data_IF_064892286835
#
_entry.id   IF_064892286835
#
_cell.length_a   1.000
_cell.length_b   1.000
_cell.length_c   1.000
_cell.angle_alpha   90.00
_cell.angle_beta   90.00
_cell.angle_gamma   90.00
#
_symmetry.space_group_name_H-M   'P 1'
#
loop_
_entity.id
_entity.type
_entity.pdbx_description
1 polymer ?
#
# COMPACT_ATOMS: atom_id res chain seq x y z
N UNK A 1 -19.54 18.88 6.47
CA UNK A 1 -20.53 18.84 5.42
C UNK A 1 -21.15 18.37 4.99
N UNK A 2 -19.83 17.76 4.06
CA UNK A 2 -19.91 16.43 2.69
C UNK A 2 -21.17 15.50 3.23
N UNK A 3 -20.65 14.98 4.23
CA UNK A 3 -21.49 13.30 4.53
C UNK A 3 -22.99 14.09 5.11
N UNK A 4 -23.44 14.92 5.26
CA UNK A 4 -24.89 15.33 5.25
C UNK A 4 -25.60 15.59 3.22
N UNK A 5 -24.75 16.32 2.31
CA UNK A 5 -24.79 16.17 1.18
C UNK A 5 -24.99 14.56 0.60
N UNK A 6 -24.62 13.76 1.32
CA UNK A 6 -24.41 12.64 0.82
C UNK A 6 -25.78 12.13 1.73
N UNK A 7 -25.68 11.84 2.59
CA UNK A 7 -27.30 11.73 3.24
C UNK A 7 -28.79 12.61 2.80
N UNK A 8 -27.97 13.69 2.22
CA UNK A 8 -29.60 14.52 1.39
C UNK A 8 -29.59 13.68 0.19
N UNK A 9 -29.04 12.91 -0.39
CA UNK A 9 -29.05 12.49 -1.69
C UNK A 9 -29.32 11.63 -1.78
N UNK A 10 -29.35 10.80 -0.67
CA UNK A 10 -30.16 9.45 -0.04
C UNK A 10 -31.27 9.12 0.22
N UNK A 11 -31.49 10.40 0.87
CA UNK A 11 -32.95 11.00 1.34
C UNK A 11 -33.70 11.03 0.32
N UNK A 12 -33.48 11.79 -0.45
CA UNK A 12 -34.17 12.50 -2.01
C UNK A 12 -34.82 11.23 -3.04
N UNK A 13 -33.10 10.01 -2.86
CA UNK A 13 -33.65 8.87 -4.03
C UNK A 13 -34.74 8.37 -2.94
N UNK A 14 -34.83 7.84 -1.54
CA UNK A 14 -35.90 7.13 -1.26
C UNK A 14 -37.13 7.35 -1.52
N UNK A 15 -37.47 8.76 -1.43
CA UNK A 15 -38.91 9.80 -2.02
C UNK A 15 -39.05 9.81 -3.57
N UNK A 16 -38.12 8.84 -4.04
CA UNK A 16 -38.54 8.91 -5.83
C UNK A 16 -38.25 10.26 -6.46
N UNK A 17 -37.02 11.04 -5.85
CA UNK A 17 -36.67 12.58 -6.15
C UNK A 17 -35.28 12.18 -6.54
N UNK A 18 -35.43 12.79 -8.00
CA UNK A 18 -33.62 13.17 -8.05
C UNK A 18 -32.75 13.75 -7.19
N UNK A 19 -31.65 13.55 -7.00
CA UNK A 19 -30.53 13.80 -5.78
C UNK A 19 -28.93 12.57 -6.10
N UNK A 20 -28.83 14.22 -6.54
CA UNK A 20 -26.91 13.59 -6.97
C UNK A 20 -25.82 14.26 -5.74
N UNK A 21 -24.67 13.07 -5.21
CA UNK A 21 -23.90 13.34 -4.37
C UNK A 21 -22.87 13.49 -5.08
N UNK A 22 -21.55 14.71 -5.11
CA UNK A 22 -20.50 14.00 -5.43
C UNK A 22 -19.64 14.08 -4.91
N UNK A 23 -18.81 13.28 -5.04
CA UNK A 23 -17.52 13.12 -3.61
C UNK A 23 -16.46 13.14 -4.56
N UNK A 24 -15.48 14.13 -4.78
CA UNK A 24 -14.64 14.42 -5.10
C UNK A 24 -13.28 14.13 -4.55
N UNK A 25 -12.50 13.75 -5.58
CA UNK A 25 -10.83 13.80 -4.71
C UNK A 25 -10.16 14.70 -5.14
N UNK A 26 -8.90 15.01 -5.10
CA UNK A 26 -8.27 16.19 -4.72
C UNK A 26 -8.09 16.61 -6.53
N UNK A 27 -8.19 17.76 -5.99
CA UNK A 27 -8.37 18.97 -7.74
C UNK A 27 -6.28 19.06 -7.80
N UNK A 28 -5.96 19.60 -8.82
CA UNK A 28 -5.04 20.60 -9.38
C UNK A 28 -4.91 21.82 -9.04
N UNK A 29 -6.25 22.31 -8.69
CA UNK A 29 -6.14 23.98 -8.48
C UNK A 29 -7.04 23.98 -6.83
N UNK A 30 -6.73 24.84 -6.72
CA UNK A 30 -7.57 25.77 -5.05
C UNK A 30 -6.88 25.01 -3.57
N UNK A 31 -7.46 24.53 -2.73
CA UNK A 31 -6.91 24.55 -2.04
C UNK A 31 -5.85 23.09 -1.70
N UNK A 32 -5.76 22.31 -2.67
CA UNK A 32 -5.55 20.63 -2.60
C UNK A 32 -4.02 21.01 -3.20
N UNK A 33 -4.03 21.82 -4.69
CA UNK A 33 -2.58 22.22 -5.42
C UNK A 33 -1.82 23.03 -4.47
N UNK A 34 -2.32 22.99 -3.09
CA UNK A 34 -0.95 23.87 -2.29
C UNK A 34 -0.45 23.16 -1.52
N UNK A 35 -1.08 21.73 -1.08
CA UNK A 35 -0.76 20.71 -0.21
C UNK A 35 0.61 19.64 -1.05
N UNK A 36 2.01 19.50 -0.25
CA UNK A 36 2.52 18.63 -1.08
C UNK A 36 2.29 16.72 -0.61
N UNK A 37 1.70 17.13 0.51
CA UNK A 37 1.31 15.71 1.47
C UNK A 37 0.69 15.09 0.40
N UNK A 38 -0.18 15.19 -0.27
CA UNK A 38 -0.80 14.96 -1.90
C UNK A 38 -0.45 14.35 -3.03
N UNK A 39 0.52 15.10 -3.40
CA UNK A 39 1.54 14.66 -4.08
C UNK A 39 2.63 13.07 -3.76
N UNK A 40 2.89 12.80 -2.67
CA UNK A 40 3.21 11.52 -2.21
C UNK A 40 2.25 10.70 -2.02
N UNK A 41 0.96 10.48 -2.38
CA UNK A 41 0.12 9.83 -1.90
C UNK A 41 -0.08 9.07 -3.58
N UNK A 42 -0.79 7.65 -3.55
CA UNK A 42 -1.00 7.20 -4.83
C UNK A 42 -2.00 7.79 -5.45
N UNK A 43 -2.74 9.21 -4.94
CA UNK A 43 -3.84 9.54 -5.51
C UNK A 43 -3.21 10.85 -6.30
N UNK A 44 -3.88 10.81 -7.56
CA UNK A 44 -3.64 11.62 -8.67
C UNK A 44 -4.45 13.28 -8.25
N UNK A 45 -4.14 14.14 -8.96
CA UNK A 45 -4.51 15.11 -8.88
C UNK A 45 -5.58 15.60 -9.98
N UNK A 46 -6.84 15.55 -10.09
CA UNK A 46 -8.03 15.78 -10.89
C UNK A 46 -7.40 17.51 -11.87
N UNK A 47 -7.62 17.73 -12.75
CA UNK A 47 -7.42 18.94 -13.81
C UNK A 47 -8.87 19.35 -13.72
N UNK A 48 -8.88 20.87 -13.64
CA UNK A 48 -10.47 21.27 -13.99
C UNK A 48 -11.25 20.96 -14.75
N UNK A 49 -10.61 20.45 -15.92
CA UNK A 49 -11.22 20.13 -17.50
C UNK A 49 -11.60 18.69 -17.31
N UNK A 50 -10.82 17.83 -16.68
CA UNK A 50 -11.54 16.39 -16.39
C UNK A 50 -12.74 16.51 -15.13
N UNK A 51 -12.58 17.25 -14.30
CA UNK A 51 -13.68 17.61 -13.75
C UNK A 51 -14.64 17.75 -13.95
N UNK A 52 -14.84 18.53 -15.04
CA UNK A 52 -16.12 19.00 -16.01
C UNK A 52 -16.26 18.16 -16.92
N UNK A 53 -15.41 17.40 -17.33
CA UNK A 53 -15.82 16.11 -18.07
C UNK A 53 -16.50 15.12 -17.84
N UNK A 54 -16.02 14.75 -16.12
CA UNK A 54 -16.37 13.96 -15.20
C UNK A 54 -18.09 14.46 -14.78
N UNK A 55 -18.74 15.59 -14.59
CA UNK A 55 -19.81 16.21 -13.91
C UNK A 55 -21.04 16.35 -15.32
N UNK A 56 -20.30 16.63 -16.73
CA UNK A 56 -21.34 16.73 -17.53
C UNK A 56 -22.05 14.59 -17.81
N UNK A 57 -20.75 14.17 -17.54
CA UNK A 57 -21.06 12.86 -17.90
C UNK A 57 -22.12 11.92 -16.67
N UNK A 58 -21.89 13.17 -15.34
CA UNK A 58 -22.96 12.31 -13.68
C UNK A 58 -24.03 13.38 -14.33
N UNK A 59 -24.15 14.27 -14.56
CA UNK A 59 -25.15 15.22 -14.65
C UNK A 59 -27.08 14.75 -14.60
N UNK A 60 -26.92 14.17 -15.01
CA UNK A 60 -28.06 13.20 -15.52
C UNK A 60 -28.41 12.09 -14.38
N UNK A 61 -27.20 11.38 -13.62
CA UNK A 61 -27.28 9.99 -12.50
C UNK A 61 -27.64 10.73 -11.48
N UNK A 62 -28.19 9.56 -10.73
CA UNK A 62 -28.99 9.44 -8.98
C UNK A 62 -27.47 8.78 -8.48
N UNK A 63 -27.80 9.12 -7.15
CA UNK A 63 -27.46 8.50 -5.77
C UNK A 63 -25.99 9.77 -5.45
N UNK A 64 -25.02 8.84 -4.95
CA UNK A 64 -23.69 9.09 -4.50
C UNK A 64 -22.35 8.09 -5.67
N UNK A 65 -21.99 9.31 -5.63
CA UNK A 65 -20.61 9.09 -6.85
C UNK A 65 -19.67 9.63 -6.35
N UNK A 66 -18.50 8.67 -6.28
CA UNK A 66 -16.88 9.38 -5.95
C UNK A 66 -16.45 9.00 -7.76
N UNK A 67 -15.73 10.47 -7.58
CA UNK A 67 -14.66 11.18 -8.74
C UNK A 67 -13.19 11.30 -8.42
N UNK A 68 -12.28 9.97 -8.73
CA UNK A 68 -10.83 10.58 -8.24
C UNK A 68 -10.59 10.30 -9.12
N UNK A 69 -8.71 10.49 -9.48
CA UNK A 69 -7.69 10.31 -10.25
C UNK A 69 -7.19 9.12 -9.86
N UNK A 70 -6.72 8.31 -10.02
CA UNK A 70 -5.92 7.15 -9.16
C UNK A 70 -4.73 7.01 -9.78
N UNK A 71 -3.77 6.94 -9.63
CA UNK A 71 -2.88 5.75 -10.25
C UNK A 71 -2.31 4.36 -9.72
N UNK A 72 -3.24 3.71 -10.56
CA UNK A 72 -3.39 2.64 -10.19
C UNK A 72 -1.89 1.29 -9.88
N UNK A 73 -0.71 1.74 -10.87
CA UNK A 73 0.19 1.39 -10.69
C UNK A 73 0.89 1.18 -9.44
N UNK A 74 1.12 2.79 -8.84
CA UNK A 74 1.37 3.39 -7.90
C UNK A 74 0.68 2.42 -6.71
N UNK A 75 -0.86 2.49 -6.71
CA UNK A 75 -1.45 1.83 -5.48
C UNK A 75 -0.99 0.96 -5.46
N UNK A 76 -0.78 -0.23 -6.41
CA UNK A 76 -0.44 -1.86 -6.81
C UNK A 76 0.97 -1.69 -5.74
N UNK A 77 1.86 -1.43 -5.85
CA UNK A 77 3.21 -1.36 -5.62
C UNK A 77 3.38 -0.57 -3.99
N UNK A 78 2.33 0.71 -4.01
CA UNK A 78 2.48 0.18 -2.30
C UNK A 78 1.61 -0.47 -1.29
N UNK A 79 0.77 -1.63 -2.06
CA UNK A 79 -0.23 -2.31 -1.77
C UNK A 79 -1.15 -2.00 -1.14
N UNK A 80 -1.92 -1.24 -1.30
CA UNK A 80 -3.12 0.01 -0.90
C UNK A 80 -4.43 -0.66 -1.10
N UNK A 81 -4.26 -1.59 -2.51
CA UNK A 81 -5.47 -1.94 -2.54
C UNK A 81 -5.32 -3.95 -2.13
N UNK A 82 -6.60 -3.86 -1.41
CA UNK A 82 -6.72 -4.79 -0.67
C UNK A 82 -8.10 -5.44 -0.69
N UNK A 83 -8.70 -4.76 -1.13
CA UNK A 83 -10.53 -5.10 -1.69
C UNK A 83 -10.31 -6.03 -2.89
N UNK A 84 -11.12 -7.08 -2.31
CA UNK A 84 -11.85 -8.04 -3.75
C UNK A 84 -12.48 -7.96 -4.64
N UNK A 85 -13.30 -6.20 -4.35
CA UNK A 85 -13.81 -5.78 -5.47
C UNK A 85 -13.30 -5.26 -6.47
N UNK A 86 -11.65 -4.99 -6.23
CA UNK A 86 -10.56 -4.08 -7.16
C UNK A 86 -9.87 -4.88 -7.53
N UNK A 87 -9.92 -6.20 -7.44
CA UNK A 87 -9.02 -7.67 -7.38
C UNK A 87 -8.91 -7.81 -9.09
N UNK A 88 -10.10 -7.61 -9.62
CA UNK A 88 -10.21 -8.27 -11.14
C UNK A 88 -9.49 -7.02 -12.00
N UNK A 89 -9.72 -5.54 -11.58
CA UNK A 89 -9.28 -4.56 -12.14
C UNK A 89 -7.90 -4.35 -11.95
N UNK A 90 -7.05 -5.06 -11.26
CA UNK A 90 -6.21 -5.07 -10.98
C UNK A 90 -4.68 -5.91 -11.38
N UNK A 91 -5.57 -7.32 -11.70
CA UNK A 91 -5.01 -8.33 -12.11
C UNK A 91 -4.08 -8.16 -13.71
N UNK A 92 -4.40 -7.21 -14.76
CA UNK A 92 -3.47 -6.89 -15.30
C UNK A 92 -2.01 -6.21 -15.15
N UNK A 93 -2.01 -5.18 -13.64
CA UNK A 93 -0.74 -4.76 -13.60
C UNK A 93 0.39 -5.62 -12.34
N UNK A 94 -1.05 -6.64 -11.79
CA UNK A 94 -0.35 -8.14 -10.67
C UNK A 94 0.69 -8.79 -11.74
N UNK A 95 -0.33 -9.34 -12.58
CA UNK A 95 0.56 -10.41 -13.24
C UNK A 95 1.83 -10.14 -13.58
N UNK A 96 2.20 -9.26 -14.31
CA UNK A 96 3.77 -9.01 -14.79
C UNK A 96 4.88 -8.96 -13.89
N UNK A 97 4.68 -8.97 -12.84
CA UNK A 97 5.68 -9.07 -12.06
C UNK A 97 6.13 -10.40 -11.17
N UNK A 98 5.53 -11.57 -11.36
CA UNK A 98 5.75 -12.84 -10.53
C UNK A 98 6.80 -13.44 -10.95
N UNK A 99 7.21 -13.20 -12.43
CA UNK A 99 7.29 -14.67 -13.69
C UNK A 99 8.85 -13.89 -13.52
N UNK A 100 9.92 -12.96 -13.18
CA UNK A 100 10.83 -12.34 -13.31
C UNK A 100 12.32 -12.38 -12.98
N UNK A 101 12.04 -12.17 -11.46
CA UNK A 101 12.85 -11.62 -10.54
C UNK A 101 13.08 -13.43 -9.48
N UNK A 102 14.06 -13.59 -9.73
CA UNK A 102 14.87 -14.65 -8.77
C UNK A 102 14.63 -14.23 -7.44
N UNK A 103 13.84 -14.83 -6.75
CA UNK A 103 13.76 -14.80 -5.49
C UNK A 103 14.68 -14.48 -4.99
N UNK A 104 15.13 -13.37 -4.17
CA UNK A 104 16.59 -12.72 -3.60
C UNK A 104 16.71 -13.83 -1.96
N UNK A 105 15.97 -14.59 -1.97
CA UNK A 105 16.14 -15.63 -0.77
C UNK A 105 16.39 -17.05 -1.67
N UNK A 106 16.14 -17.43 -3.11
CA UNK A 106 16.44 -18.20 -3.61
C UNK A 106 18.26 -18.21 -4.27
N UNK A 107 18.61 -17.18 -4.37
CA UNK A 107 20.16 -16.35 -4.17
C UNK A 107 20.87 -16.52 -3.19
N UNK A 108 19.75 -16.21 -1.70
CA UNK A 108 20.68 -16.17 -0.47
C UNK A 108 20.79 -17.50 -0.32
N UNK A 109 19.79 -18.54 -0.63
CA UNK A 109 19.82 -20.06 -0.06
C UNK A 109 20.79 -20.94 -1.04
N UNK A 110 21.36 -20.08 -2.15
CA UNK A 110 22.11 -20.52 -2.90
C UNK A 110 23.23 -20.11 -2.56
N UNK A 111 23.85 -19.58 -1.55
CA UNK A 111 25.17 -19.05 -1.48
C UNK A 111 25.60 -19.91 0.00
N UNK A 112 27.07 -20.44 -0.14
CA UNK A 112 27.39 -21.10 1.42
C UNK A 112 26.76 -21.03 2.38
N UNK A 113 26.64 -21.56 3.41
CA UNK A 113 25.97 -21.19 4.72
C UNK A 113 26.76 -20.11 5.30
N UNK A 114 27.98 -20.43 5.65
CA UNK A 114 28.52 -19.17 5.97
C UNK A 114 28.17 -17.44 5.80
N UNK A 115 27.65 -17.56 4.41
CA UNK A 115 27.16 -16.06 4.10
C UNK A 115 25.95 -16.01 3.72
N UNK A 116 24.98 -16.76 3.99
CA UNK A 116 23.61 -16.82 4.17
C UNK A 116 23.00 -15.78 5.16
N UNK A 117 23.40 -16.43 6.56
CA UNK A 117 23.16 -15.24 7.49
C UNK A 117 23.28 -13.76 7.15
N UNK A 118 24.70 -13.22 7.05
CA UNK A 118 24.72 -12.37 6.81
C UNK A 118 23.99 -11.17 5.36
N UNK A 119 23.96 -11.88 4.87
CA UNK A 119 23.32 -11.40 3.80
C UNK A 119 21.70 -11.33 3.53
N UNK A 120 21.42 -12.41 4.39
CA UNK A 120 19.83 -11.73 5.26
C UNK A 120 19.51 -10.98 5.62
N UNK A 121 20.48 -10.64 6.89
CA UNK A 121 20.56 -10.05 7.94
C UNK A 121 20.33 -8.62 7.25
N UNK A 122 21.69 -8.29 6.18
CA UNK A 122 21.65 -7.00 5.69
C UNK A 122 20.22 -6.78 5.24
N UNK A 123 20.03 -7.50 4.13
CA UNK A 123 18.61 -7.52 3.60
C UNK A 123 17.18 -6.91 4.47
N UNK A 124 17.22 -7.70 5.61
CA UNK A 124 16.15 -7.50 6.66
C UNK A 124 16.46 -6.05 7.08
N UNK A 125 18.01 -5.54 7.57
CA UNK A 125 18.29 -3.99 7.91
C UNK A 125 17.77 -3.28 6.60
N UNK A 126 18.20 -3.20 5.45
CA UNK A 126 17.93 -2.42 4.44
C UNK A 126 16.10 -2.30 4.31
N UNK A 127 15.19 -3.48 4.57
CA UNK A 127 14.00 -3.59 4.73
C UNK A 127 13.11 -2.66 5.53
N UNK A 128 13.99 -2.83 6.61
CA UNK A 128 13.56 -2.19 8.06
C UNK A 128 13.65 -0.58 7.71
N UNK A 129 15.04 -0.40 7.61
CA UNK A 129 15.64 0.77 7.14
C UNK A 129 14.66 1.43 6.26
N UNK A 130 13.63 0.99 4.89
CA UNK A 130 13.27 1.67 4.31
C UNK A 130 11.75 1.76 4.62
N UNK A 131 11.08 1.21 5.24
CA UNK A 131 9.57 0.98 5.95
C UNK A 131 9.71 2.07 7.03
N UNK A 132 11.00 2.38 7.92
CA UNK A 132 11.13 3.57 9.14
C UNK A 132 11.73 4.85 8.67
N UNK A 133 11.86 4.63 7.04
CA UNK A 133 12.59 6.29 6.95
C UNK A 133 14.18 6.03 7.57
N UNK A 134 14.79 5.94 8.17
CA UNK A 134 16.33 5.60 8.31
C UNK A 134 17.12 6.11 7.25
N UNK A 135 18.03 6.70 6.89
CA UNK A 135 19.20 6.59 6.37
C UNK A 135 20.15 5.67 6.76
N UNK A 136 20.73 5.33 7.51
CA UNK A 136 21.35 4.60 7.81
C UNK A 136 20.79 2.85 8.21
N UNK A 137 21.39 1.55 8.46
CA UNK A 137 21.00 1.09 8.54
C UNK A 137 21.05 0.39 10.17
N UNK A 138 19.54 0.01 10.22
CA UNK A 138 19.10 -0.29 11.76
C UNK A 138 20.20 -1.22 12.89
N UNK A 139 20.64 -1.20 14.03
CA UNK A 139 21.21 -2.66 14.67
C UNK A 139 20.56 -3.63 14.46
N UNK A 140 21.53 -4.70 14.17
CA UNK A 140 20.81 -6.13 14.17
C UNK A 140 19.96 -6.31 15.07
N UNK A 141 20.57 -5.86 16.73
CA UNK A 141 19.71 -6.42 17.79
C UNK A 141 18.67 -5.26 18.44
N UNK A 142 18.79 -4.80 17.98
CA UNK A 142 17.76 -3.39 18.69
C UNK A 142 16.10 -3.73 18.37
N UNK A 143 15.24 -4.00 19.29
CA UNK A 143 13.68 -4.12 18.88
C UNK A 143 12.94 -3.50 17.92
N UNK A 144 11.87 -3.87 16.53
CA UNK A 144 11.64 -3.41 16.26
C UNK A 144 10.55 -2.51 16.75
N UNK A 145 9.73 -2.83 17.56
CA UNK A 145 8.89 -1.64 18.66
C UNK A 145 10.07 -0.60 19.20
N UNK A 146 11.50 -1.17 19.83
CA UNK A 146 12.77 0.26 19.62
C UNK A 146 12.86 1.61 18.89
N UNK A 147 12.92 0.67 17.79
CA UNK A 147 13.21 1.48 16.37
C UNK A 147 11.50 2.51 15.65
N UNK A 148 10.92 1.96 16.70
CA UNK A 148 8.96 2.98 16.27
C UNK A 148 8.42 2.34 15.31
N UNK A 149 8.89 0.80 14.96
CA UNK A 149 7.65 0.13 14.17
C UNK A 149 6.57 -0.17 15.10
N UNK A 150 5.33 0.30 14.25
CA UNK A 150 4.01 -0.16 14.56
C UNK A 150 3.29 -1.09 13.77
N UNK A 151 2.19 -1.60 14.01
CA UNK A 151 1.38 -2.95 13.81
C UNK A 151 1.30 -3.10 11.71
N UNK A 152 1.06 -1.32 11.02
CA UNK A 152 0.67 -1.34 9.91
C UNK A 152 1.89 -1.54 9.19
N UNK A 153 3.45 -0.96 9.63
CA UNK A 153 4.39 -1.39 9.61
C UNK A 153 5.44 -2.91 10.01
N UNK A 154 5.13 -3.17 10.31
CA UNK A 154 4.83 -5.04 11.18
C UNK A 154 4.51 -6.23 10.05
N UNK A 155 3.15 -5.49 9.27
CA UNK A 155 2.01 -5.95 8.21
C UNK A 155 3.00 -6.14 6.83
N UNK A 156 3.75 -4.66 6.68
CA UNK A 156 4.56 -4.77 5.33
C UNK A 156 5.45 -5.10 5.20
N UNK A 157 6.21 -4.69 6.66
CA UNK A 157 7.22 -6.06 6.64
C UNK A 157 6.91 -7.21 5.78
N UNK A 158 6.11 -7.83 6.63
CA UNK A 158 5.32 -9.00 6.78
C UNK A 158 5.43 -9.51 4.82
N UNK A 159 4.24 -8.39 4.20
CA UNK A 159 4.01 -8.62 2.74
C UNK A 159 5.31 -8.60 2.18
N UNK A 160 6.62 -7.77 2.21
CA UNK A 160 7.35 -7.67 1.61
C UNK A 160 8.24 -9.21 1.70
N UNK A 161 8.19 -9.83 2.58
CA UNK A 161 9.10 -10.97 3.05
C UNK A 161 8.30 -12.58 2.51
N UNK A 162 6.88 -11.84 2.56
CA UNK A 162 6.19 -13.20 1.55
C UNK A 162 6.21 -13.02 0.14
N UNK A 163 6.19 -12.26 -0.35
CA UNK A 163 6.88 -11.70 -1.60
C UNK A 163 8.11 -12.57 -2.40
N UNK A 164 9.05 -12.65 -0.91
CA UNK A 164 10.31 -13.21 -1.61
C UNK A 164 10.08 -14.73 -1.15
N UNK A 165 9.72 -15.31 -0.03
CA UNK A 165 9.62 -16.31 0.25
C UNK A 165 8.80 -17.64 -0.24
N UNK A 166 7.83 -16.60 -1.22
CA UNK A 166 7.02 -17.35 -1.89
C UNK A 166 5.98 -18.23 -0.54
N UNK A 167 6.02 -18.17 0.42
CA UNK A 167 5.26 -18.89 1.79
C UNK A 167 4.53 -17.74 2.42
N UNK A 168 3.74 -18.07 3.18
CA UNK A 168 3.01 -17.22 3.57
C UNK A 168 3.66 -16.86 5.43
N UNK A 169 3.77 -16.01 5.80
CA UNK A 169 3.80 -16.12 7.35
C UNK A 169 3.16 -15.12 8.51
N UNK A 170 3.03 -15.54 9.65
CA UNK A 170 2.46 -15.01 10.87
C UNK A 170 2.18 -13.55 10.54
N UNK A 171 1.60 -12.83 11.21
CA UNK A 171 0.79 -12.16 11.31
C UNK A 171 1.44 -11.47 12.54
N UNK A 172 1.62 -12.21 13.32
CA UNK A 172 2.48 -12.21 14.58
C UNK A 172 4.36 -12.37 14.68
N UNK A 173 5.11 -12.69 13.52
CA UNK A 173 6.40 -12.78 13.03
C UNK A 173 7.13 -11.21 13.47
N UNK A 174 6.99 -10.39 13.38
CA UNK A 174 7.31 -9.00 14.02
C UNK A 174 7.60 -8.87 15.32
N UNK A 175 6.66 -9.65 16.05
CA UNK A 175 6.28 -9.79 17.49
C UNK A 175 7.39 -11.00 18.01
N UNK A 176 7.31 -11.90 17.70
CA UNK A 176 7.48 -13.88 18.01
C UNK A 176 9.26 -13.64 17.94
N UNK A 177 9.75 -12.84 16.67
CA UNK A 177 11.10 -12.13 15.89
C UNK A 177 11.25 -10.58 16.04
N UNK A 178 11.35 -9.97 17.27
CA UNK A 178 11.52 -8.47 17.29
C UNK A 178 12.93 -8.13 16.87
N UNK A 179 13.55 -8.81 16.14
CA UNK A 179 14.71 -8.40 15.99
C UNK A 179 15.40 -8.78 14.30
N UNK A 180 16.47 -7.83 13.72
CA UNK A 180 16.42 -8.63 12.49
C UNK A 180 17.65 -9.76 12.57
N UNK A 181 18.38 -9.95 14.01
CA UNK A 181 18.77 -11.57 14.51
C UNK A 181 17.66 -12.50 14.37
N UNK A 182 17.05 -12.13 15.43
CA UNK A 182 16.06 -13.16 15.57
C UNK A 182 15.32 -13.39 14.17
N UNK A 183 14.66 -12.69 13.39
CA UNK A 183 13.93 -12.82 12.17
C UNK A 183 14.98 -13.29 10.81
N UNK A 184 16.14 -13.27 10.88
CA UNK A 184 16.78 -14.13 9.85
C UNK A 184 17.13 -15.12 10.19
N UNK A 185 17.44 -15.82 12.02
CA UNK A 185 17.32 -17.04 12.24
C UNK A 185 16.08 -17.74 12.24
N UNK A 186 14.50 -17.36 12.52
CA UNK A 186 13.92 -18.04 11.84
C UNK A 186 13.51 -18.87 10.42
N UNK A 187 14.00 -16.74 9.49
CA UNK A 187 14.11 -17.50 8.14
C UNK A 187 15.04 -18.41 7.46
N UNK A 188 16.05 -18.86 8.28
CA UNK A 188 16.85 -19.90 7.86
C UNK A 188 16.79 -21.53 8.50
N UNK A 189 15.49 -21.18 9.14
CA UNK A 189 14.78 -22.44 10.29
C UNK A 189 13.73 -23.38 9.34
N UNK A 190 13.27 -22.49 9.01
CA UNK A 190 11.84 -22.55 8.20
C UNK A 190 12.06 -22.48 6.64
N UNK A 191 12.75 -21.93 5.93
CA UNK A 191 12.57 -21.99 4.62
C UNK A 191 13.81 -23.18 4.02
#
# INVERSE_FOLDING_TARGET
ANAFMDALAHYRRQQGLPGLSINWGAWAAGMAARTTQLQSSAMALLTPDEGMAALARLWSQRGQISVAALDWEKMAKQGRVSSPLLADWLQPVIAVEVDNRVSLLQEIVALPANRRRDQLSRYLQEAVAEILGMRELPDQRTGFADMGMDSLMALELKRRLERQVKATLPATLAFEYPTVDALADYLLSEV
#
